data_IF_516383687803
#
_entry.id   IF_516383687803
#
_cell.length_a   1.000
_cell.length_b   1.000
_cell.length_c   1.000
_cell.angle_alpha   90.00
_cell.angle_beta   90.00
_cell.angle_gamma   90.00
#
_symmetry.space_group_name_H-M   'P 1'
#
loop_
_entity.id
_entity.type
_entity.pdbx_description
1 polymer ?
#
# COMPACT_ATOMS: atom_id res chain seq x y z
N UNK A 1 -36.06 21.63 10.92
CA UNK A 1 -36.19 20.72 11.79
C UNK A 1 -34.57 20.34 10.91
N UNK A 2 -33.58 20.85 11.34
CA UNK A 2 -32.63 20.63 10.74
C UNK A 2 -31.94 19.24 11.38
N UNK A 3 -31.61 18.41 10.53
CA UNK A 3 -31.37 16.49 11.07
C UNK A 3 -29.87 17.29 11.34
N UNK A 4 -28.90 17.17 12.39
CA UNK A 4 -28.04 17.20 12.51
C UNK A 4 -27.29 15.78 12.27
N UNK A 5 -26.88 15.51 11.02
CA UNK A 5 -26.09 14.53 10.78
C UNK A 5 -24.85 14.08 11.57
N UNK A 6 -25.31 13.02 12.42
CA UNK A 6 -24.23 12.71 13.35
C UNK A 6 -23.11 12.63 12.59
N UNK A 7 -22.00 13.48 12.94
CA UNK A 7 -20.40 12.84 12.13
C UNK A 7 -19.46 11.64 13.07
N UNK A 8 -20.04 10.55 12.04
CA UNK A 8 -19.18 9.48 12.41
C UNK A 8 -17.68 9.07 11.94
N UNK A 9 -16.87 8.66 12.86
CA UNK A 9 -15.35 8.27 12.73
C UNK A 9 -14.61 9.51 12.98
N UNK A 10 -13.88 9.67 14.24
CA UNK A 10 -12.77 9.98 14.44
C UNK A 10 -11.49 8.79 13.67
N UNK A 11 -11.44 9.20 12.86
CA UNK A 11 -10.17 8.70 11.89
C UNK A 11 -9.20 9.46 12.92
N UNK A 12 -8.47 8.67 14.40
CA UNK A 12 -7.30 8.73 14.91
C UNK A 12 -6.23 8.39 13.80
N UNK A 13 -4.88 9.60 14.27
CA UNK A 13 -4.39 10.14 12.96
C UNK A 13 -3.06 9.65 12.33
N UNK A 14 -3.23 8.07 12.65
CA UNK A 14 -2.28 7.12 11.68
C UNK A 14 -2.20 6.88 10.54
N UNK A 15 -4.01 7.03 9.88
CA UNK A 15 -4.09 6.43 8.45
C UNK A 15 -4.64 7.62 8.07
N UNK A 16 -4.39 8.82 8.26
CA UNK A 16 -5.08 9.74 6.49
C UNK A 16 -3.77 9.83 5.70
N UNK A 17 -4.39 9.21 4.55
CA UNK A 17 -3.45 9.13 3.47
C UNK A 17 -3.95 9.99 2.34
N UNK A 18 -3.11 11.12 2.23
CA UNK A 18 -3.11 12.65 1.21
C UNK A 18 -2.97 12.51 -0.10
N UNK A 19 -3.89 12.31 -0.97
CA UNK A 19 -3.81 12.21 -2.49
C UNK A 19 -2.73 12.61 -2.88
N UNK A 20 -2.69 14.22 -2.23
CA UNK A 20 -1.15 14.90 -2.93
C UNK A 20 -0.04 14.19 -2.46
N UNK A 21 0.08 13.79 -1.53
CA UNK A 21 1.49 12.85 -1.27
C UNK A 21 1.96 11.53 -2.23
N UNK A 22 0.54 11.01 -2.47
CA UNK A 22 0.38 9.53 -3.45
C UNK A 22 1.01 10.48 -4.84
N UNK A 23 0.37 11.76 -5.44
CA UNK A 23 0.59 12.35 -6.69
C UNK A 23 1.57 13.00 -6.91
N UNK A 24 2.82 13.13 -5.47
CA UNK A 24 3.86 14.17 -5.35
C UNK A 24 3.74 14.92 -5.65
N UNK A 25 2.85 15.72 -5.56
CA UNK A 25 2.28 17.09 -5.24
C UNK A 25 2.21 17.49 -3.88
N UNK A 26 2.87 17.15 -2.88
CA UNK A 26 2.65 17.47 -1.48
C UNK A 26 3.38 18.86 -1.50
N UNK A 27 2.97 19.70 -0.11
CA UNK A 27 2.94 21.14 -0.48
C UNK A 27 3.42 21.18 0.78
N UNK A 28 4.14 21.98 1.26
CA UNK A 28 4.35 22.13 2.72
C UNK A 28 3.63 23.67 3.61
N UNK A 29 2.15 23.17 3.88
CA UNK A 29 1.24 24.14 4.24
C UNK A 29 0.38 23.23 5.20
N UNK A 30 -0.88 24.62 5.40
CA UNK A 30 -1.56 24.21 6.62
C UNK A 30 -2.25 22.32 5.71
N UNK A 31 -2.24 21.58 6.76
CA UNK A 31 -3.40 20.16 6.42
C UNK A 31 -4.66 20.47 7.41
N UNK A 32 -5.64 21.10 6.93
CA UNK A 32 -7.14 20.85 7.77
C UNK A 32 -7.50 19.11 8.75
N UNK A 33 -7.68 19.54 10.26
CA UNK A 33 -8.27 18.63 10.77
C UNK A 33 -8.76 18.46 11.59
N UNK A 34 -9.75 17.79 12.11
CA UNK A 34 -10.58 17.74 13.09
C UNK A 34 -10.52 18.88 13.98
N UNK A 35 -9.09 19.28 14.23
CA UNK A 35 -9.11 21.05 15.42
C UNK A 35 -9.20 22.50 14.63
N UNK A 36 -9.76 21.55 13.15
CA UNK A 36 -9.83 23.06 12.25
C UNK A 36 -11.70 23.25 12.06
N UNK A 37 -11.57 24.42 12.69
CA UNK A 37 -13.10 25.42 12.20
C UNK A 37 -13.12 25.30 10.71
N UNK A 38 -13.40 24.87 9.56
CA UNK A 38 -13.86 25.50 8.40
C UNK A 38 -15.23 25.83 8.19
N UNK A 39 -15.15 27.37 7.64
CA UNK A 39 -16.41 27.67 7.52
C UNK A 39 -16.30 28.27 5.76
N UNK A 40 -17.43 27.71 5.38
CA UNK A 40 -17.94 28.33 3.57
C UNK A 40 -18.10 29.80 3.59
N UNK A 41 -17.54 30.40 2.59
CA UNK A 41 -17.61 31.33 2.30
C UNK A 41 -17.99 31.50 1.30
N UNK A 42 -18.24 30.92 0.56
CA UNK A 42 -18.64 30.91 -0.72
C UNK A 42 -19.02 29.82 -2.27
N UNK A 43 -19.95 29.18 -2.49
CA UNK A 43 -19.65 28.05 -3.58
C UNK A 43 -18.63 26.69 -3.28
N UNK A 44 -17.52 26.67 -3.41
CA UNK A 44 -16.66 25.63 -3.23
C UNK A 44 -15.37 25.81 -2.32
N UNK A 45 -15.53 27.64 -1.86
CA UNK A 45 -14.65 28.21 -1.04
C UNK A 45 -14.74 28.05 0.51
N UNK A 46 -13.85 27.76 1.39
CA UNK A 46 -13.96 27.32 3.03
C UNK A 46 -12.89 27.97 3.40
N UNK A 47 -12.85 28.85 4.62
CA UNK A 47 -11.75 29.11 4.99
C UNK A 47 -11.96 28.58 6.07
N UNK A 48 -10.44 28.17 6.90
CA UNK A 48 -9.98 27.37 8.10
C UNK A 48 -10.08 28.49 9.09
N UNK A 49 -10.86 28.89 10.02
CA UNK A 49 -11.19 29.35 10.94
C UNK A 49 -9.05 29.74 11.82
N UNK A 50 -9.10 28.27 12.19
CA UNK A 50 -7.40 28.52 12.85
C UNK A 50 -6.26 29.04 11.94
N UNK A 51 -6.05 29.06 10.88
CA UNK A 51 -4.89 29.42 10.45
C UNK A 51 -5.42 30.63 9.34
N UNK A 52 -6.64 30.69 9.14
CA UNK A 52 -7.23 31.88 8.39
C UNK A 52 -6.82 31.49 7.11
N UNK A 53 -6.54 30.80 6.39
CA UNK A 53 -6.17 29.87 5.41
C UNK A 53 -7.36 29.36 4.16
N UNK A 54 -7.64 29.81 2.86
CA UNK A 54 -8.69 29.74 2.28
C UNK A 54 -8.74 28.52 1.41
N UNK A 55 -9.18 27.53 0.56
CA UNK A 55 -9.25 26.76 0.54
C UNK A 55 -10.61 26.33 -0.87
N UNK A 56 -10.10 26.59 -1.76
CA UNK A 56 -10.95 25.98 -2.99
C UNK A 56 -11.49 24.77 -3.03
N UNK A 57 -12.40 24.08 -2.63
CA UNK A 57 -12.63 22.70 -2.34
C UNK A 57 -13.19 22.34 -3.85
N UNK A 58 -12.28 22.03 -4.53
CA UNK A 58 -12.67 21.18 -5.84
C UNK A 58 -11.84 19.62 -5.95
N UNK A 59 -11.68 19.32 -7.27
CA UNK A 59 -11.17 18.12 -7.76
C UNK A 59 -9.71 18.42 -7.43
N UNK A 60 -8.64 19.82 -7.27
CA UNK A 60 -7.57 19.63 -7.49
C UNK A 60 -7.31 20.03 -5.61
N UNK A 61 -8.36 20.43 -5.09
CA UNK A 61 -7.68 20.72 -3.46
C UNK A 61 -6.49 19.35 -2.76
N UNK A 62 -6.15 20.24 -2.11
CA UNK A 62 -4.42 19.45 -1.55
C UNK A 62 -5.02 19.35 -0.41
N UNK A 63 -6.35 19.08 0.16
CA UNK A 63 -6.88 19.16 1.42
C UNK A 63 -7.58 17.69 1.68
N UNK A 64 -7.51 16.71 -0.01
CA UNK A 64 -8.00 15.64 -0.32
C UNK A 64 -7.84 14.41 0.51
N UNK A 65 -8.20 14.09 0.72
CA UNK A 65 -7.64 12.09 1.57
C UNK A 65 -8.51 11.14 0.69
N UNK A 66 -7.94 9.97 0.78
CA UNK A 66 -8.61 8.72 -0.04
C UNK A 66 -9.39 8.24 1.25
N UNK A 67 -10.51 8.38 0.91
CA UNK A 67 -11.79 7.95 1.60
C UNK A 67 -12.39 6.62 1.46
N UNK A 68 -13.02 6.05 -0.24
CA UNK A 68 -13.05 4.51 0.08
C UNK A 68 -12.44 4.46 -1.51
N UNK A 69 -12.42 3.38 -2.02
CA UNK A 69 -12.16 2.58 -2.97
C UNK A 69 -11.81 3.63 -4.39
N UNK A 70 -12.86 4.42 -4.95
CA UNK A 70 -13.07 5.12 -6.02
C UNK A 70 -13.52 6.83 -5.40
N UNK A 71 -13.28 7.12 -4.05
CA UNK A 71 -13.28 8.14 -3.81
C UNK A 71 -12.49 9.21 -2.43
N UNK A 72 -12.39 10.10 -3.21
CA UNK A 72 -11.62 11.00 -1.53
C UNK A 72 -12.21 12.01 -0.87
N UNK A 73 -12.45 12.35 -0.01
CA UNK A 73 -12.37 13.62 0.90
C UNK A 73 -11.70 14.70 0.71
N UNK A 74 -12.31 15.71 0.94
CA UNK A 74 -11.79 16.73 1.15
C UNK A 74 -12.43 17.60 2.47
N UNK A 75 -11.11 17.02 3.64
CA UNK A 75 -11.27 17.63 4.93
C UNK A 75 -11.66 18.96 5.21
N UNK A 76 -11.00 19.47 4.41
CA UNK A 76 -11.66 21.02 4.86
C UNK A 76 -13.33 21.64 4.45
N UNK A 77 -13.74 20.71 3.35
CA UNK A 77 -15.50 20.98 2.65
C UNK A 77 -16.44 20.04 3.77
N UNK A 78 -15.83 18.62 3.85
CA UNK A 78 -16.77 17.43 3.90
C UNK A 78 -16.55 17.02 2.69
N UNK A 79 -16.89 17.62 1.47
CA UNK A 79 -17.25 17.01 0.22
C UNK A 79 -16.49 15.79 -0.32
N UNK A 80 -16.86 15.03 -0.87
CA UNK A 80 -16.36 13.72 -1.46
C UNK A 80 -16.71 14.18 -3.16
N UNK A 81 -15.25 13.61 -3.48
CA UNK A 81 -15.01 13.36 -5.17
C UNK A 81 -14.95 11.99 -5.86
N UNK A 82 -15.13 11.43 -6.68
CA UNK A 82 -15.06 10.51 -7.22
C UNK A 82 -13.45 10.54 -7.67
N UNK A 83 -12.49 9.03 -7.25
CA UNK A 83 -11.19 9.20 -7.56
C UNK A 83 -11.42 9.67 -9.69
N UNK A 84 -10.29 9.90 -10.10
CA UNK A 84 -10.08 10.21 -11.57
C UNK A 84 -9.26 8.82 -11.66
N UNK A 85 -9.50 7.96 -13.39
CA UNK A 85 -8.76 7.32 -13.63
C UNK A 85 -7.07 7.19 -13.27
N UNK A 86 -6.34 8.64 -13.39
CA UNK A 86 -5.08 8.71 -13.10
C UNK A 86 -4.82 8.58 -11.37
N UNK A 87 -5.42 8.91 -10.59
CA UNK A 87 -5.72 8.59 -9.08
C UNK A 87 -6.27 7.81 -8.72
N UNK A 88 -6.96 6.85 -8.95
CA UNK A 88 -7.61 5.22 -8.98
C UNK A 88 -6.29 4.69 -9.38
N UNK A 89 -5.14 4.62 -10.50
CA UNK A 89 -4.08 3.96 -10.71
C UNK A 89 -3.13 4.02 -9.86
N UNK A 90 -3.19 5.64 -9.32
CA UNK A 90 -1.77 6.31 -8.07
C UNK A 90 -2.31 5.42 -7.16
N UNK A 91 -3.25 4.86 -6.94
CA UNK A 91 -4.05 4.42 -5.80
C UNK A 91 -3.80 2.96 -5.26
N UNK A 92 -3.83 2.57 -6.50
CA UNK A 92 -4.13 0.96 -6.42
C UNK A 92 -2.20 0.53 -5.71
N UNK A 93 -1.49 0.91 -6.06
CA UNK A 93 -0.12 0.67 -5.70
C UNK A 93 0.28 1.24 -4.04
N UNK A 94 -0.69 1.85 -3.68
CA UNK A 94 -0.94 2.17 -2.19
C UNK A 94 -1.71 1.10 -1.26
N UNK A 95 -2.67 0.87 -2.06
CA UNK A 95 -2.95 -0.30 -1.21
C UNK A 95 -2.70 -1.59 -1.12
N UNK A 96 -2.13 -2.02 -1.88
CA UNK A 96 -0.98 -3.18 -1.90
C UNK A 96 0.04 -3.24 -0.71
N UNK A 97 0.32 -2.16 -0.34
CA UNK A 97 1.19 -1.55 0.66
C UNK A 97 0.73 -1.99 2.05
N UNK A 98 -0.39 -1.51 2.41
CA UNK A 98 -1.58 -1.47 3.51
C UNK A 98 -1.94 -2.99 3.84
N UNK A 99 -2.61 -3.87 2.75
CA UNK A 99 -2.94 -4.86 2.93
C UNK A 99 -1.95 -5.83 3.40
N UNK A 100 -0.61 -5.64 3.08
CA UNK A 100 0.20 -6.38 3.66
C UNK A 100 1.14 -6.04 5.10
N UNK A 101 0.80 -4.70 5.38
CA UNK A 101 0.97 -4.21 7.04
C UNK A 101 0.26 -4.88 7.59
N UNK A 102 -1.47 -4.76 7.27
CA UNK A 102 -2.25 -5.43 8.21
C UNK A 102 -2.64 -7.14 8.44
N UNK A 103 -2.04 -7.73 7.39
CA UNK A 103 -1.50 -8.95 7.55
C UNK A 103 -0.14 -8.96 8.70
N UNK A 104 -0.72 -9.66 10.09
CA UNK A 104 0.14 -9.99 11.20
C UNK A 104 1.79 -10.74 10.44
N UNK A 105 2.82 -9.82 10.72
CA UNK A 105 4.17 -10.75 10.34
C UNK A 105 4.27 -11.93 10.70
N UNK A 106 3.08 -12.69 10.39
CA UNK A 106 3.94 -14.59 10.01
C UNK A 106 5.01 -14.66 9.22
N UNK A 107 5.92 -14.34 9.94
CA UNK A 107 7.12 -15.34 8.66
C UNK A 107 8.00 -14.45 8.25
N UNK A 108 9.35 -14.00 8.54
CA UNK A 108 9.97 -13.30 7.74
C UNK A 108 10.60 -13.93 6.76
N UNK A 109 9.63 -13.97 5.42
CA UNK A 109 10.10 -14.31 4.10
C UNK A 109 10.21 -13.55 3.38
N UNK A 110 11.69 -13.06 3.68
CA UNK A 110 12.77 -12.37 2.72
C UNK A 110 12.87 -12.20 1.56
N UNK A 111 12.65 -11.68 0.78
CA UNK A 111 12.54 -11.15 -0.82
C UNK A 111 13.72 -11.76 -1.43
N UNK A 112 13.18 -13.01 -1.92
CA UNK A 112 14.21 -13.35 -3.00
C UNK A 112 13.12 -13.61 -4.36
N UNK A 113 13.34 -12.57 -5.16
CA UNK A 113 12.84 -12.89 -6.60
C UNK A 113 13.69 -13.84 -7.22
N UNK A 114 13.11 -15.02 -7.96
CA UNK A 114 13.43 -15.91 -8.96
C UNK A 114 12.39 -16.08 -9.74
N UNK A 115 12.19 -15.56 -10.80
CA UNK A 115 11.90 -16.17 -12.26
C UNK A 115 13.24 -15.96 -12.73
N UNK A 116 13.03 -17.73 -13.31
CA UNK A 116 13.61 -18.18 -14.89
C UNK A 116 14.69 -19.35 -14.98
N UNK A 117 13.84 -20.42 -14.83
CA UNK A 117 14.58 -21.61 -15.52
C UNK A 117 16.37 -20.62 -16.03
N UNK A 118 17.40 -21.29 -15.21
CA UNK A 118 18.50 -21.65 -15.98
C UNK A 118 19.64 -22.27 -14.72
N UNK A 119 19.65 -23.78 -15.35
CA UNK A 119 20.63 -24.45 -14.76
C UNK A 119 21.23 -24.51 -13.10
N UNK A 120 20.85 -25.25 -12.38
CA UNK A 120 21.54 -25.35 -11.13
C UNK A 120 23.51 -26.20 -11.46
N UNK A 121 24.24 -24.90 -11.32
CA UNK A 121 25.62 -25.05 -10.91
C UNK A 121 25.62 -25.24 -9.52
N UNK A 122 25.75 -26.80 -9.10
CA UNK A 122 26.36 -26.93 -7.54
C UNK A 122 28.21 -25.99 -7.01
N UNK A 123 27.70 -25.17 -5.98
CA UNK A 123 28.43 -24.61 -5.38
C UNK A 123 29.54 -25.34 -5.07
N UNK A 124 30.60 -24.69 -4.60
CA UNK A 124 32.00 -25.47 -4.35
C UNK A 124 32.39 -25.81 -2.97
N UNK A 125 31.04 -25.98 -2.05
CA UNK A 125 31.15 -25.96 -0.24
C UNK A 125 30.88 -27.07 -0.14
N UNK A 126 29.80 -27.59 -1.38
CA UNK A 126 29.37 -29.42 -0.50
C UNK A 126 30.81 -30.67 -0.75
N UNK A 127 31.56 -30.71 -0.59
CA UNK A 127 32.37 -32.29 -1.31
C UNK A 127 33.30 -32.44 -0.10
N UNK A 128 32.52 -32.40 1.33
CA UNK A 128 33.20 -33.07 2.61
C UNK A 128 32.32 -33.96 3.16
N UNK A 129 31.17 -35.01 2.56
CA UNK A 129 30.79 -35.96 3.16
C UNK A 129 30.13 -36.75 2.21
N UNK A 130 30.68 -37.18 1.18
CA UNK A 130 30.25 -38.60 0.51
C UNK A 130 31.71 -39.43 0.62
N UNK A 131 31.94 -40.10 1.15
CA UNK A 131 33.33 -41.14 1.57
C UNK A 131 32.72 -42.19 2.08
N UNK A 132 31.83 -42.93 2.06
CA UNK A 132 31.43 -44.31 2.47
C UNK A 132 30.90 -44.98 1.28
N UNK A 133 31.88 -45.99 1.04
CA UNK A 133 30.87 -46.95 -0.29
C UNK A 133 30.33 -48.32 0.39
N UNK A 134 29.32 -48.54 0.03
CA UNK A 134 28.95 -50.03 0.52
C UNK A 134 29.52 -51.14 -0.11
N UNK A 135 30.03 -52.24 0.23
CA UNK A 135 31.14 -53.12 0.26
C UNK A 135 30.44 -54.05 -0.42
N UNK A 136 30.93 -54.71 -1.65
CA UNK A 136 30.68 -55.75 -2.70
C UNK A 136 29.95 -57.45 -2.07
N UNK A 137 28.48 -57.75 -2.79
CA UNK A 137 28.96 -59.32 -2.98
C UNK A 137 28.93 -59.49 -4.33
N UNK A 138 29.23 -60.60 -5.23
CA UNK A 138 29.18 -61.14 -6.61
C UNK A 138 28.08 -61.96 -6.59
N UNK A 139 27.06 -62.18 -6.98
CA UNK A 139 26.11 -63.58 -7.56
C UNK A 139 25.95 -63.73 -9.29
N UNK A 140 26.83 -65.08 -9.55
CA UNK A 140 27.02 -65.24 -10.79
C UNK A 140 25.79 -66.02 -11.17
N UNK A 141 26.11 -66.49 -12.51
CA UNK A 141 25.52 -67.52 -13.44
C UNK A 141 24.17 -67.54 -14.29
N UNK A 142 24.61 -67.13 -15.67
CA UNK A 142 23.33 -67.36 -16.49
C UNK A 142 23.71 -67.06 -18.09
N UNK A 143 24.05 -68.20 -18.97
CA UNK A 143 24.18 -68.35 -20.01
C UNK A 143 23.43 -67.08 -21.25
N UNK A 144 24.58 -67.33 -22.33
CA UNK A 144 23.86 -67.77 -24.06
C UNK A 144 25.28 -68.10 -24.74
N UNK A 145 25.30 -68.51 -25.58
CA UNK A 145 26.13 -68.58 -27.05
C UNK A 145 26.04 -67.35 -28.00
N UNK A 146 27.01 -66.97 -28.71
CA UNK A 146 27.38 -67.41 -29.65
C UNK A 146 29.23 -68.00 -29.69
#
# INVERSE_FOLDING_TARGET
>A
MEVFGKSPMVVTSANVIYLSAILGRDCDGHKCDWKCENENVCGNMYRCKLTGLTHVCDKNCNQRILYDNHSSLCRASGRIFPLSSVEEQAVKGVRRKLDAAESHPSESCSFKRRRRDAQFHASPFERSFTAVSPICSPAGDGMELV
#
